data_IF_795906417508
#
_entry.id   IF_795906417508
#
_cell.length_a   1.000
_cell.length_b   1.000
_cell.length_c   1.000
_cell.angle_alpha   90.00
_cell.angle_beta   90.00
_cell.angle_gamma   90.00
#
_symmetry.space_group_name_H-M   'P 1'
#
loop_
_entity.id
_entity.type
_entity.pdbx_description
1 polymer ?
#
# COMPACT_ATOMS: atom_id res chain seq x y z
N UNK A 1 -21.17 6.09 8.05
CA UNK A 1 -19.68 6.14 7.65
C UNK A 1 -19.54 8.16 7.39
N UNK A 2 -18.11 8.34 7.96
CA UNK A 2 -18.00 9.86 8.04
C UNK A 2 -17.34 10.03 7.02
N UNK A 3 -18.10 10.31 5.58
CA UNK A 3 -17.71 10.44 4.54
C UNK A 3 -16.47 11.69 4.81
N UNK A 4 -16.33 12.26 5.72
CA UNK A 4 -15.54 13.92 5.99
C UNK A 4 -13.92 13.69 6.21
N UNK A 5 -13.58 12.58 6.80
CA UNK A 5 -12.31 12.75 6.71
C UNK A 5 -11.33 12.07 5.42
N UNK A 6 -11.51 11.46 4.72
CA UNK A 6 -11.29 10.94 3.61
C UNK A 6 -11.08 11.75 2.07
N UNK A 7 -12.08 12.57 2.04
CA UNK A 7 -11.59 13.76 0.96
C UNK A 7 -10.88 14.76 0.94
N UNK A 8 -10.37 14.71 1.98
CA UNK A 8 -9.02 15.94 2.12
C UNK A 8 -7.53 15.46 1.29
N UNK A 9 -7.56 14.28 1.02
CA UNK A 9 -6.19 13.77 0.92
C UNK A 9 -5.96 13.36 -0.47
N UNK A 10 -7.53 13.25 -0.97
CA UNK A 10 -7.32 12.69 -3.03
C UNK A 10 -7.33 14.08 -4.02
N UNK A 11 -5.96 14.10 -4.42
CA UNK A 11 -6.19 15.08 -5.71
C UNK A 11 -6.98 14.96 -6.70
N UNK A 12 -7.74 16.24 -7.50
CA UNK A 12 -8.64 16.20 -7.93
C UNK A 12 -8.68 15.03 -8.89
N UNK A 13 -9.97 14.33 -9.31
CA UNK A 13 -9.69 12.88 -10.06
C UNK A 13 -10.17 13.70 -11.80
N UNK A 14 -10.77 14.86 -12.46
CA UNK A 14 -10.69 15.68 -13.14
C UNK A 14 -8.92 15.85 -13.70
N UNK A 15 -8.20 16.06 -12.95
CA UNK A 15 -6.82 16.60 -13.23
C UNK A 15 -6.03 15.16 -13.97
N UNK A 16 -6.32 14.21 -13.47
CA UNK A 16 -5.25 12.74 -13.68
C UNK A 16 -6.13 12.18 -14.92
N UNK A 17 -6.95 12.33 -14.98
CA UNK A 17 -8.12 11.70 -16.26
C UNK A 17 -7.61 12.48 -17.41
N UNK A 18 -7.20 13.98 -17.63
CA UNK A 18 -6.94 14.51 -18.85
C UNK A 18 -5.69 14.34 -19.35
N UNK A 19 -4.37 13.42 -18.75
CA UNK A 19 -3.15 13.64 -18.63
C UNK A 19 -3.49 12.84 -19.98
N UNK A 20 -2.30 13.23 -21.17
CA UNK A 20 -1.96 12.96 -22.29
C UNK A 20 -1.87 11.62 -22.68
N UNK A 21 -0.60 11.24 -21.62
CA UNK A 21 0.30 9.76 -21.38
C UNK A 21 -0.88 8.46 -20.45
N UNK A 22 -1.68 9.04 -19.77
CA UNK A 22 -3.07 8.32 -19.25
C UNK A 22 -4.11 8.03 -19.76
N UNK A 23 -3.95 8.30 -21.47
CA UNK A 23 -5.31 7.96 -22.45
C UNK A 23 -5.12 7.14 -23.07
N UNK A 24 -4.08 6.37 -22.89
CA UNK A 24 -3.84 5.37 -23.51
C UNK A 24 -3.98 3.70 -22.96
N UNK A 25 -4.89 3.90 -21.14
CA UNK A 25 -5.59 3.56 -20.31
C UNK A 25 -7.17 3.47 -20.64
N UNK A 26 -7.56 4.80 -21.82
CA UNK A 26 -8.64 4.90 -21.51
C UNK A 26 -9.66 4.52 -21.00
N UNK A 27 -10.26 3.03 -21.32
CA UNK A 27 -11.62 2.33 -20.89
C UNK A 27 -11.46 1.92 -19.62
N UNK A 28 -10.12 1.31 -19.05
CA UNK A 28 -9.92 0.79 -17.74
C UNK A 28 -9.55 2.23 -16.86
N UNK A 29 -9.17 3.13 -17.05
CA UNK A 29 -9.43 4.63 -15.99
C UNK A 29 -10.42 5.11 -16.04
N UNK A 30 -11.96 4.56 -16.20
CA UNK A 30 -13.35 4.97 -16.02
C UNK A 30 -13.76 3.85 -15.21
N UNK A 31 -13.16 2.92 -14.39
CA UNK A 31 -13.87 2.27 -13.35
C UNK A 31 -13.41 2.48 -12.28
N UNK A 32 -14.88 2.94 -11.48
CA UNK A 32 -14.85 3.61 -10.28
C UNK A 32 -14.02 3.03 -8.87
N UNK A 33 -13.82 1.49 -9.34
CA UNK A 33 -13.06 1.13 -8.34
C UNK A 33 -11.43 1.27 -8.45
N UNK A 34 -10.61 2.27 -9.10
CA UNK A 34 -9.63 3.04 -9.37
C UNK A 34 -9.68 4.23 -8.49
N UNK A 35 -10.64 5.00 -8.29
CA UNK A 35 -10.89 6.14 -7.43
C UNK A 35 -11.37 6.16 -6.02
N UNK A 36 -12.16 5.26 -6.02
CA UNK A 36 -12.91 4.82 -4.93
C UNK A 36 -12.64 4.08 -3.71
N UNK A 37 -12.57 4.15 -2.51
CA UNK A 37 -12.23 3.24 -1.05
C UNK A 37 -13.31 2.74 -1.16
N UNK A 38 -13.13 1.24 -2.19
CA UNK A 38 -13.89 0.50 -0.94
C UNK A 38 -13.05 -0.93 -0.26
N UNK A 39 -13.13 -2.30 0.30
CA UNK A 39 -12.13 -2.46 0.51
C UNK A 39 -11.49 -3.31 -0.12
N UNK A 40 -12.00 -4.28 -1.04
CA UNK A 40 -10.94 -5.22 -2.00
C UNK A 40 -10.46 -4.45 -3.07
N UNK A 41 -10.58 -2.89 -3.34
CA UNK A 41 -9.78 -2.01 -4.09
C UNK A 41 -8.47 -1.53 -3.49
N UNK A 42 -8.68 -1.19 -2.49
CA UNK A 42 -7.44 -0.89 -1.31
C UNK A 42 -6.68 -1.62 -0.66
N UNK A 43 -7.76 -3.16 -0.28
CA UNK A 43 -6.33 -4.12 0.35
C UNK A 43 -5.53 -4.51 -0.98
N UNK A 44 -5.65 -4.29 -2.28
CA UNK A 44 -5.07 -4.95 -3.51
C UNK A 44 -4.55 -3.69 -4.17
N UNK A 45 -4.61 -2.53 -3.22
CA UNK A 45 -3.61 -1.37 -3.54
C UNK A 45 -2.33 -2.03 -2.88
N UNK A 46 -2.87 -2.14 -1.35
CA UNK A 46 -1.62 -2.01 -0.67
C UNK A 46 -0.95 -3.25 -0.77
N UNK A 47 -1.53 -4.20 -1.81
CA UNK A 47 -0.41 -5.80 -2.46
C UNK A 47 0.41 -4.73 -3.18
N UNK A 48 0.12 -4.35 -4.38
CA UNK A 48 0.41 -3.74 -5.37
C UNK A 48 1.51 -2.71 -5.38
N UNK A 49 1.19 -1.43 -4.08
CA UNK A 49 1.75 -0.46 -4.05
C UNK A 49 3.32 -0.90 -3.30
N UNK A 50 2.85 -2.00 -2.01
CA UNK A 50 4.17 -2.55 -1.42
C UNK A 50 4.85 -3.48 -2.14
N UNK A 51 4.33 -3.89 -3.35
CA UNK A 51 5.67 -4.93 -3.56
C UNK A 51 6.57 -4.28 -4.47
N UNK A 52 5.94 -3.33 -4.90
CA UNK A 52 6.54 -1.76 -6.29
C UNK A 52 7.29 -1.37 -5.15
N UNK A 53 7.44 -1.28 -3.95
CA UNK A 53 7.89 -0.34 -3.29
C UNK A 53 9.64 -0.87 -2.71
N UNK A 54 9.28 -2.52 -2.75
CA UNK A 54 10.25 -2.99 -2.51
C UNK A 54 11.21 -3.44 -3.39
N UNK A 55 10.86 -3.32 -4.60
CA UNK A 55 11.58 -3.29 -5.76
C UNK A 55 13.01 -2.57 -5.96
N UNK A 56 13.82 -2.23 -6.47
CA UNK A 56 14.96 -1.37 -6.82
C UNK A 56 14.65 -1.14 -7.98
N UNK A 57 14.29 -0.15 -8.92
CA UNK A 57 13.87 -0.05 -9.81
C UNK A 57 13.47 1.81 -10.60
N UNK A 58 13.86 2.29 -11.28
CA UNK A 58 13.86 3.86 -12.02
C UNK A 58 11.90 3.19 -12.50
N UNK A 59 11.71 4.75 -12.50
CA UNK A 59 9.74 4.47 -12.92
C UNK A 59 8.93 3.21 -11.88
N UNK A 60 9.18 2.76 -10.54
CA UNK A 60 8.79 2.15 -9.88
C UNK A 60 7.10 2.29 -10.44
N UNK A 61 6.66 3.48 -10.10
CA UNK A 61 5.33 4.43 -9.90
C UNK A 61 4.75 4.25 -11.04
N UNK A 62 5.11 3.73 -12.77
CA UNK A 62 4.51 3.23 -13.82
C UNK A 62 4.57 1.78 -13.61
N UNK A 63 5.53 0.93 -12.97
CA UNK A 63 5.15 -0.27 -12.80
C UNK A 63 3.86 -0.57 -11.82
N UNK A 64 3.87 0.18 -10.81
CA UNK A 64 2.80 -0.22 -9.60
C UNK A 64 1.33 0.65 -10.62
N UNK A 65 0.86 1.24 -11.00
CA UNK A 65 0.33 2.07 -12.39
C UNK A 65 -0.45 1.06 -12.94
N UNK A 66 0.98 0.05 -13.65
CA UNK A 66 0.43 -0.67 -15.09
C UNK A 66 -0.29 -1.65 -14.34
N UNK A 67 -0.03 -2.30 -13.04
CA UNK A 67 -0.35 -3.48 -12.65
C UNK A 67 -1.78 -3.08 -12.18
N UNK A 68 -2.18 -1.68 -11.33
CA UNK A 68 -2.91 -1.74 -10.29
C UNK A 68 -4.18 -1.32 -11.72
N UNK A 69 -4.47 -0.66 -12.57
CA UNK A 69 -5.25 -0.80 -13.97
C UNK A 69 -5.88 -1.75 -13.98
N UNK A 70 -5.08 -3.17 -14.42
CA UNK A 70 -5.91 -4.11 -15.16
C UNK A 70 -6.30 -4.85 -13.81
N UNK A 71 -5.76 -4.65 -12.25
CA UNK A 71 -6.38 -5.55 -11.45
C UNK A 71 -7.97 -4.47 -10.70
N UNK A 72 -7.64 -3.53 -11.37
CA UNK A 72 -8.78 -2.40 -10.67
C UNK A 72 -8.39 -2.11 -9.42
N UNK A 73 -7.56 -2.13 -8.78
CA UNK A 73 -7.49 -1.80 -7.30
C UNK A 73 -7.18 0.19 -7.56
N UNK A 74 -7.18 0.38 -6.19
CA UNK A 74 -7.37 2.53 -6.09
C UNK A 74 -5.35 2.18 -6.71
N UNK A 75 -5.57 3.46 -7.64
CA UNK A 75 -4.57 3.74 -8.41
C UNK A 75 -3.77 4.83 -7.69
N UNK A 76 -4.57 5.81 -6.70
CA UNK A 76 -3.63 6.49 -6.12
C UNK A 76 -2.84 5.67 -5.23
N UNK A 77 -3.41 5.44 -4.35
CA UNK A 77 -2.89 4.25 -3.03
C UNK A 77 -2.27 3.32 -3.88
N UNK A 78 -2.08 2.52 -4.58
CA UNK A 78 -1.21 1.77 -5.39
C UNK A 78 0.15 3.19 -5.30
N UNK A 79 0.33 3.90 -5.91
CA UNK A 79 1.41 5.03 -5.96
C UNK A 79 1.91 5.69 -4.93
N UNK A 80 1.19 5.78 -4.16
CA UNK A 80 1.81 6.85 -2.80
C UNK A 80 2.27 5.87 -2.06
N UNK A 81 1.65 4.24 -1.89
CA UNK A 81 2.67 3.53 -1.27
C UNK A 81 3.86 2.83 -1.84
N UNK A 82 4.38 3.22 -2.73
CA UNK A 82 5.91 3.67 -3.52
C UNK A 82 6.15 4.17 -3.54
N UNK A 83 6.30 5.81 -2.68
CA UNK A 83 7.14 6.48 -2.04
C UNK A 83 7.71 5.70 -0.61
N UNK A 84 6.81 4.87 -0.23
CA UNK A 84 7.76 4.41 0.89
C UNK A 84 9.03 4.19 1.05
N UNK A 85 9.40 3.67 -0.33
CA UNK A 85 11.20 3.68 -0.21
C UNK A 85 10.93 5.08 -1.38
N UNK A 86 11.40 6.32 -0.46
CA UNK A 86 11.81 7.59 -1.08
C UNK A 86 13.49 7.94 -0.39
N UNK A 87 14.21 8.65 -0.92
CA UNK A 87 16.00 8.81 -0.60
C UNK A 87 16.19 8.42 0.53
N UNK A 88 15.47 8.67 1.47
CA UNK A 88 15.70 8.56 3.33
C UNK A 88 15.33 7.37 3.43
N UNK A 89 14.95 6.63 3.02
CA UNK A 89 14.33 5.60 3.12
C UNK A 89 14.56 4.08 2.68
N UNK A 90 15.07 4.27 1.29
CA UNK A 90 15.73 3.67 0.30
C UNK A 90 16.66 2.69 0.52
N UNK A 91 17.80 3.32 1.48
CA UNK A 91 19.33 2.91 1.80
C UNK A 91 18.73 1.73 2.98
N UNK A 92 18.38 1.89 4.22
CA UNK A 92 17.91 1.36 4.76
C UNK A 92 17.18 0.16 4.62
N UNK A 93 15.74 0.21 3.35
CA UNK A 93 14.80 -0.59 3.15
C UNK A 93 15.58 -1.67 2.13
N UNK A 94 16.38 -1.19 1.14
CA UNK A 94 17.34 -1.87 0.45
C UNK A 94 18.72 -2.45 0.71
N UNK A 95 19.27 -1.83 1.98
CA UNK A 95 20.30 -2.93 2.64
C UNK A 95 19.67 -3.71 3.57
N UNK A 96 18.51 -4.15 3.90
CA UNK A 96 17.58 -4.65 4.62
C UNK A 96 17.22 -5.95 3.46
N UNK A 97 16.94 -5.83 2.00
CA UNK A 97 16.74 -6.55 0.51
C UNK A 97 17.95 -7.55 0.84
N UNK A 98 19.12 -6.50 0.51
CA UNK A 98 20.58 -7.28 0.14
C UNK A 98 20.51 -8.36 1.23
N UNK A 99 20.64 -8.42 2.50
CA UNK A 99 20.85 -8.99 3.68
C UNK A 99 20.28 -10.16 3.43
N UNK A 100 18.76 -9.56 3.36
CA UNK A 100 17.82 -11.33 2.89
C UNK A 100 18.14 -11.93 1.99
N UNK A 101 18.31 -11.21 0.97
CA UNK A 101 19.02 -11.85 -0.87
C UNK A 101 20.04 -12.82 -0.46
N UNK A 102 21.15 -12.34 0.15
CA UNK A 102 22.70 -13.00 1.07
C UNK A 102 22.51 -14.19 1.79
N UNK A 103 21.47 -13.82 2.64
CA UNK A 103 20.87 -15.39 3.22
C UNK A 103 20.51 -16.27 2.71
N UNK A 104 20.01 -15.91 2.16
CA UNK A 104 19.23 -16.94 1.25
C UNK A 104 19.89 -17.82 -0.04
N UNK A 105 21.35 -16.85 -0.30
CA UNK A 105 21.86 -17.15 -2.00
C UNK A 105 23.23 -18.05 -0.94
N UNK A 106 23.65 -17.76 -0.02
CA UNK A 106 24.15 -18.10 0.94
C UNK A 106 25.59 -17.49 0.55
N UNK A 107 25.80 -16.09 -0.12
CA UNK A 107 26.74 -15.53 -0.85
C UNK A 107 27.44 -14.56 0.26
N UNK A 108 28.83 -14.52 0.27
CA UNK A 108 29.16 -13.41 1.50
C UNK A 108 28.15 -11.71 1.11
N UNK A 109 28.49 -11.28 2.23
CA UNK A 109 28.21 -9.55 2.85
C UNK A 109 29.08 -8.99 2.00
N UNK A 110 29.11 -8.15 0.95
CA UNK A 110 30.07 -7.00 0.50
C UNK A 110 29.29 -5.53 1.00
N UNK A 111 30.21 -5.30 1.78
CA UNK A 111 30.24 -3.83 2.23
C UNK A 111 31.26 -3.19 1.10
N UNK A 112 30.15 -2.00 0.68
CA UNK A 112 30.84 -1.47 -0.29
C UNK A 112 32.27 -0.65 0.16
N UNK A 113 33.41 -1.01 -0.27
CA UNK A 113 34.77 0.16 0.03
C UNK A 113 35.02 0.86 -0.30
N UNK A 114 35.77 2.00 0.75
CA UNK A 114 35.36 3.12 0.40
C UNK A 114 36.05 3.89 -0.88
N UNK A 115 36.99 3.19 -1.67
CA UNK A 115 37.85 2.98 -3.05
C UNK A 115 36.84 3.25 -4.28
N UNK A 116 36.35 4.34 -4.20
CA UNK A 116 34.94 4.43 -5.69
C UNK A 116 36.24 4.68 -6.82
N UNK A 117 36.01 3.75 -7.80
CA UNK A 117 36.61 3.30 -8.90
C UNK A 117 35.63 2.95 -9.72
N UNK A 118 35.47 3.61 -10.45
CA UNK A 118 34.53 3.06 -11.88
C UNK A 118 34.04 1.74 -11.88
N UNK A 119 35.62 0.71 -11.87
CA UNK A 119 35.53 -0.32 -12.17
C UNK A 119 35.14 -1.19 -11.29
N UNK A 120 35.46 -0.60 -10.11
CA UNK A 120 34.92 -1.43 -8.89
C UNK A 120 33.56 -1.11 -8.66
N UNK A 121 32.97 -0.31 -8.87
CA UNK A 121 31.49 -0.08 -8.68
C UNK A 121 30.76 -0.87 -9.59
N UNK A 122 31.45 -1.08 -11.08
CA UNK A 122 31.01 -2.01 -12.33
C UNK A 122 30.85 -3.78 -11.44
N UNK A 123 32.29 -4.06 -11.16
CA UNK A 123 32.55 -5.65 -10.68
C UNK A 123 31.69 -5.73 -9.70
N UNK A 124 31.58 -4.30 -8.47
CA UNK A 124 30.63 -4.71 -7.24
C UNK A 124 28.82 -4.44 -7.53
N UNK A 125 28.68 -4.12 -8.23
CA UNK A 125 27.33 -4.46 -8.97
C UNK A 125 26.74 -5.32 -9.06
N UNK A 126 27.39 -5.98 -9.91
CA UNK A 126 27.01 -7.53 -10.44
C UNK A 126 26.91 -8.47 -9.22
N UNK A 127 28.16 -8.39 -8.19
CA UNK A 127 28.10 -9.30 -6.52
C UNK A 127 26.04 -8.46 -6.06
N UNK A 128 25.91 -7.46 -6.28
CA UNK A 128 25.19 -6.68 -5.28
C UNK A 128 23.84 -7.12 -5.80
N UNK A 129 23.74 -6.76 -6.98
CA UNK A 129 22.52 -6.70 -7.82
C UNK A 129 21.55 -8.15 -7.70
N UNK A 130 22.40 -9.46 -7.78
CA UNK A 130 21.77 -10.07 -7.98
C UNK A 130 20.75 -10.67 -6.19
N UNK A 131 21.86 -10.94 -4.96
CA UNK A 131 20.87 -10.84 -3.69
C UNK A 131 19.79 -9.81 -3.36
N UNK A 132 20.54 -8.28 -3.97
CA UNK A 132 19.46 -7.13 -3.32
C UNK A 132 18.01 -7.67 -4.32
N UNK A 133 18.43 -7.91 -5.76
CA UNK A 133 17.08 -8.04 -6.15
C UNK A 133 16.45 -9.54 -6.05
N UNK A 134 17.29 -10.20 -5.68
CA UNK A 134 16.08 -11.34 -5.19
C UNK A 134 15.42 -11.57 -3.35
N UNK A 135 16.20 -10.38 -2.34
CA UNK A 135 15.69 -10.30 -1.14
C UNK A 135 14.84 -9.53 -1.38
N UNK A 136 14.64 -8.02 -2.49
CA UNK A 136 13.66 -7.48 -2.64
C UNK A 136 12.33 -7.89 -3.27
N UNK A 137 12.41 -9.30 -4.06
CA UNK A 137 11.56 -10.20 -4.54
C UNK A 137 10.56 -10.68 -2.94
N UNK A 138 11.99 -11.31 -2.31
CA UNK A 138 11.31 -12.02 -1.08
C UNK A 138 10.35 -10.89 -0.30
N UNK A 139 10.77 -9.94 0.19
CA UNK A 139 10.52 -9.26 1.11
C UNK A 139 9.24 -8.37 0.20
N UNK A 140 9.28 -8.02 -0.82
CA UNK A 140 8.02 -7.48 -2.02
C UNK A 140 6.99 -8.42 -1.90
N UNK A 141 7.10 -10.12 -1.91
CA UNK A 141 5.98 -10.82 -1.65
C UNK A 141 5.37 -10.43 -0.45
N UNK A 142 6.47 -10.71 0.77
CA UNK A 142 6.04 -11.19 1.84
C UNK A 142 5.33 -9.36 2.39
N UNK A 143 5.71 -7.88 2.06
CA UNK A 143 4.77 -6.79 2.28
C UNK A 143 3.56 -7.26 1.46
N UNK A 144 3.59 -7.42 0.81
CA UNK A 144 2.87 -7.72 -0.28
C UNK A 144 0.98 -8.32 0.31
N UNK A 145 1.85 -9.36 0.74
CA UNK A 145 0.70 -10.43 1.38
C UNK A 145 0.22 -9.56 2.58
N UNK A 146 0.94 -9.08 3.25
CA UNK A 146 1.20 -8.53 4.73
C UNK A 146 -0.24 -7.28 4.76
N UNK A 147 0.47 -6.56 3.62
CA UNK A 147 -0.56 -5.13 3.40
C UNK A 147 -1.97 -5.60 2.86
N UNK A 148 -1.93 -6.95 2.25
CA UNK A 148 -3.26 -7.06 1.69
C UNK A 148 -4.32 -7.77 2.65
N UNK A 149 -3.56 -8.55 3.85
CA UNK A 149 -4.28 -9.26 4.84
C UNK A 149 -4.68 -8.36 5.66
N UNK A 150 -3.70 -7.40 6.36
CA UNK A 150 -3.42 -6.44 6.62
C UNK A 150 -4.73 -5.55 7.04
N UNK A 151 -4.82 -4.96 5.72
CA UNK A 151 -5.55 -4.26 5.14
C UNK A 151 -7.10 -4.29 5.93
N UNK A 152 -7.65 -5.98 5.26
CA UNK A 152 -8.50 -6.47 5.23
C UNK A 152 -8.66 -7.15 6.64
N UNK A 153 -8.11 -6.97 7.60
CA UNK A 153 -7.67 -7.12 8.94
C UNK A 153 -8.39 -6.09 9.66
N UNK A 154 -7.48 -4.51 9.38
CA UNK A 154 -7.74 -3.33 9.98
C UNK A 154 -9.97 -3.12 9.37
N UNK A 155 -10.28 -3.64 8.11
CA UNK A 155 -11.55 -3.13 8.03
C UNK A 155 -12.30 -3.98 8.87
N UNK A 156 -12.09 -5.38 9.06
CA UNK A 156 -13.04 -6.18 9.98
C UNK A 156 -12.92 -5.79 11.07
N UNK A 157 -12.32 -5.24 12.03
CA UNK A 157 -11.76 -4.69 12.97
C UNK A 157 -12.96 -3.81 12.86
N UNK A 158 -12.12 -2.48 12.02
CA UNK A 158 -13.37 -1.38 12.64
C UNK A 158 -14.80 -1.39 12.07
N UNK A 159 -15.35 -2.14 11.25
CA UNK A 159 -16.91 -2.91 11.22
C UNK A 159 -17.03 -3.39 12.03
N UNK A 160 -16.60 -4.38 13.48
CA UNK A 160 -16.90 -4.56 13.93
C UNK A 160 -17.35 -3.88 15.56
N UNK A 161 -16.31 -3.12 15.60
CA UNK A 161 -16.10 -2.12 16.67
C UNK A 161 -17.55 -0.88 16.27
N UNK A 162 -17.59 -0.86 15.28
CA UNK A 162 -19.01 -0.07 14.80
C UNK A 162 -20.22 -0.81 15.35
N UNK A 163 -20.10 -1.70 14.57
CA UNK A 163 -21.51 -2.97 15.61
C UNK A 163 -21.70 -2.52 16.78
N UNK A 164 -20.17 -2.76 17.79
CA UNK A 164 -20.21 -2.94 19.13
C UNK A 164 -21.09 -1.74 19.42
N UNK A 165 -20.52 -0.23 19.27
CA UNK A 165 -20.58 1.10 19.25
C UNK A 165 -22.48 1.28 19.68
N UNK A 166 -23.09 0.48 18.34
CA UNK A 166 -24.38 0.83 18.15
C UNK A 166 -24.99 -0.24 18.86
N UNK A 167 -24.94 -0.98 19.07
CA UNK A 167 -25.57 -1.98 20.56
C UNK A 167 -25.59 -1.31 22.14
N UNK A 168 -24.27 -0.35 22.27
CA UNK A 168 -24.24 -0.25 23.29
C UNK A 168 -25.34 1.30 23.27
N UNK A 169 -24.91 2.19 22.10
CA UNK A 169 -25.70 3.06 22.25
C UNK A 169 -27.25 2.79 21.99
N UNK A 170 -27.85 1.96 21.12
CA UNK A 170 -29.32 1.14 21.31
C UNK A 170 -29.97 0.64 23.20
N UNK A 171 -28.80 0.19 23.34
CA UNK A 171 -28.71 -0.87 25.09
C UNK A 171 -29.32 0.77 26.18
N UNK A 172 -28.57 2.05 26.12
CA UNK A 172 -29.15 3.33 27.04
C UNK A 172 -30.58 4.01 26.34
N UNK A 173 -30.95 3.55 25.27
CA UNK A 173 -32.00 4.33 24.77
C UNK A 173 -33.26 3.67 25.14
N UNK A 174 -33.40 2.03 25.27
CA UNK A 174 -34.17 1.40 26.19
C UNK A 174 -34.13 1.63 27.47
N UNK A 175 -33.57 1.54 28.07
CA UNK A 175 -33.89 1.61 29.95
C UNK A 175 -34.08 3.64 30.19
N UNK A 176 -34.33 4.10 29.36
CA UNK A 176 -34.47 5.69 29.83
C UNK A 176 -36.10 5.81 28.98
N UNK A 177 -36.87 4.75 28.83
CA UNK A 177 -38.06 5.10 27.88
C UNK A 177 -38.97 4.67 28.44
N UNK A 178 -38.66 4.03 29.84
CA UNK A 178 -39.65 2.96 30.50
C UNK A 178 -39.97 3.82 32.32
N UNK A 179 -40.31 4.60 31.99
CA UNK A 179 -41.06 5.77 33.61
C UNK A 179 -41.35 6.93 33.04
N UNK A 180 -42.96 6.84 32.82
CA UNK A 180 -43.95 6.65 33.97
C UNK A 180 -45.36 6.26 33.61
N UNK A 181 -45.79 5.75 33.93
CA UNK A 181 -47.37 5.26 33.85
C UNK A 181 -47.82 6.89 34.49
N UNK A 182 -48.81 7.21 34.00
CA UNK A 182 -49.74 8.38 34.54
C UNK A 182 -50.65 7.88 35.34
N UNK A 183 -50.76 8.10 36.43
CA UNK A 183 -51.70 7.79 37.22
C UNK A 183 -53.16 8.88 37.33
N UNK A 184 -53.91 7.59 36.35
CA UNK A 184 -55.34 7.84 35.91
C UNK A 184 -56.35 8.29 37.62
N UNK A 185 -56.74 9.19 37.90
CA UNK A 185 -58.21 9.97 38.59
C UNK A 185 -57.69 10.59 39.97
#
# INVERSE_FOLDING_TARGET
MPRHLIKRFTPDHETIRNHKHLRVFGRLLHDPNLWHLNRRSVSGAFAVGLFWAFIPMPFQMIAAAAIAIPTRVNLPISVALVWISNPLTMPPIFYFNYLVGTWFLGTPVHLMDSELSMDYFLHSMERIWQPLYFGSLVCGVVASAAGYFGMRMLWRMHVVSQWQKRKHANGHVKEGTVKSPTPSR
#
